data_IF_714119665131
#
_entry.id   IF_714119665131
#
_cell.length_a   1.000
_cell.length_b   1.000
_cell.length_c   1.000
_cell.angle_alpha   90.00
_cell.angle_beta   90.00
_cell.angle_gamma   90.00
#
_symmetry.space_group_name_H-M   'P 1'
#
loop_
_entity.id
_entity.type
_entity.pdbx_description
1 polymer ?
#
# COMPACT_ATOMS: atom_id res chain seq x y z
N UNK A 1 -22.61 12.52 0.98
CA UNK A 1 -22.80 13.47 1.80
C UNK A 1 -22.43 12.83 3.26
N UNK A 2 -22.77 11.53 3.59
CA UNK A 2 -22.52 11.60 5.12
C UNK A 2 -21.37 11.13 5.73
N UNK A 3 -20.07 11.04 4.33
CA UNK A 3 -18.59 10.69 5.03
C UNK A 3 -18.24 12.44 5.79
N UNK A 4 -18.78 13.66 5.20
CA UNK A 4 -18.20 14.87 6.13
C UNK A 4 -18.98 14.80 7.09
N UNK A 5 -19.77 14.30 7.48
CA UNK A 5 -20.36 14.59 9.07
C UNK A 5 -19.59 13.98 10.04
N UNK A 6 -19.84 13.05 10.26
CA UNK A 6 -19.29 12.35 11.19
C UNK A 6 -17.73 12.49 11.47
N UNK A 7 -16.82 13.00 10.77
CA UNK A 7 -15.51 12.93 10.93
C UNK A 7 -14.77 12.19 11.84
N UNK A 8 -15.06 10.51 11.60
CA UNK A 8 -14.76 9.34 12.39
C UNK A 8 -13.53 9.07 11.22
N UNK A 9 -11.91 9.23 11.59
CA UNK A 9 -10.64 8.80 10.65
C UNK A 9 -10.79 7.62 10.95
N UNK A 10 -9.63 7.10 9.77
CA UNK A 10 -9.78 5.74 9.32
C UNK A 10 -8.47 5.36 10.47
N UNK A 11 -7.83 6.39 11.36
CA UNK A 11 -6.51 5.69 12.33
C UNK A 11 -6.98 5.40 13.37
N UNK A 12 -8.51 5.12 13.85
CA UNK A 12 -8.86 4.46 14.91
C UNK A 12 -10.17 3.73 15.03
N UNK A 13 -10.50 3.92 13.38
CA UNK A 13 -11.89 3.33 13.35
C UNK A 13 -12.03 2.58 11.92
N UNK A 14 -12.32 0.95 12.01
CA UNK A 14 -12.91 1.06 10.39
C UNK A 14 -14.33 1.45 10.13
N UNK A 15 -14.44 2.44 9.55
CA UNK A 15 -15.80 2.84 9.07
C UNK A 15 -16.56 1.95 7.91
N UNK A 16 -17.41 1.52 7.94
CA UNK A 16 -18.36 0.80 7.62
C UNK A 16 -19.41 1.68 6.94
N UNK A 17 -20.00 1.99 5.83
CA UNK A 17 -21.06 2.35 5.18
C UNK A 17 -21.70 1.63 4.19
N UNK A 18 -23.30 2.02 4.79
CA UNK A 18 -24.48 1.02 3.85
C UNK A 18 -25.11 2.38 2.78
N UNK A 19 -24.45 1.87 1.64
CA UNK A 19 -25.26 2.81 0.36
C UNK A 19 -25.74 1.92 -0.75
N UNK A 20 -26.95 2.44 -1.33
CA UNK A 20 -26.97 1.63 -2.55
C UNK A 20 -26.45 2.27 -3.44
N UNK A 21 -25.86 0.94 -4.43
CA UNK A 21 -25.12 1.38 -5.38
C UNK A 21 -26.39 1.77 -6.95
N UNK A 22 -25.83 2.51 -7.98
CA UNK A 22 -26.55 2.77 -8.93
C UNK A 22 -25.95 1.38 -10.50
N UNK A 23 -25.25 0.67 -9.88
CA UNK A 23 -24.67 -0.06 -10.37
C UNK A 23 -25.55 -1.27 -9.90
N UNK A 24 -25.72 -2.19 -10.60
CA UNK A 24 -26.79 -3.13 -9.92
C UNK A 24 -25.89 -4.62 -9.42
N UNK A 25 -24.57 -4.69 -9.29
CA UNK A 25 -23.79 -6.19 -8.91
C UNK A 25 -22.95 -5.90 -7.74
N UNK A 26 -23.06 -4.68 -7.49
CA UNK A 26 -21.52 -4.44 -6.38
C UNK A 26 -22.08 -4.26 -5.05
N UNK A 27 -21.77 -5.67 -4.31
CA UNK A 27 -22.19 -6.05 -3.11
C UNK A 27 -21.29 -5.08 -2.22
N UNK A 28 -20.02 -5.08 -2.28
CA UNK A 28 -19.08 -3.99 -1.17
C UNK A 28 -17.99 -3.61 -1.97
N UNK A 29 -17.19 -2.76 -1.40
CA UNK A 29 -16.15 -2.35 -2.02
C UNK A 29 -15.13 -1.71 -0.57
N UNK A 30 -13.93 -2.17 -0.64
CA UNK A 30 -13.08 -1.73 0.45
C UNK A 30 -11.71 -0.75 0.19
N UNK A 31 -11.58 0.24 1.06
CA UNK A 31 -10.00 0.49 0.66
C UNK A 31 -9.03 -0.14 1.14
N UNK A 32 -7.80 -0.21 0.18
CA UNK A 32 -6.85 -1.09 1.01
C UNK A 32 -5.75 -0.39 1.90
N UNK A 33 -5.06 -1.03 3.00
CA UNK A 33 -4.26 -0.51 3.82
C UNK A 33 -3.22 0.41 3.18
N UNK A 34 -2.61 0.36 1.70
CA UNK A 34 -1.87 1.30 0.99
C UNK A 34 -2.67 2.08 0.32
N UNK A 35 -4.09 2.61 0.09
CA UNK A 35 -4.52 3.44 -0.61
C UNK A 35 -4.62 4.68 0.55
N UNK A 36 -3.96 6.26 0.07
CA UNK A 36 -4.17 7.42 0.56
C UNK A 36 -5.10 7.46 1.35
N UNK A 37 -6.29 7.31 0.72
CA UNK A 37 -7.68 7.39 1.56
C UNK A 37 -8.09 6.90 2.73
N UNK A 38 -7.49 5.61 3.10
CA UNK A 38 -7.37 4.26 3.83
C UNK A 38 -7.64 5.29 5.27
N UNK A 39 -6.83 5.74 6.00
CA UNK A 39 -6.65 6.66 6.94
C UNK A 39 -7.53 8.11 7.35
N UNK A 40 -8.10 8.73 5.80
CA UNK A 40 -9.45 9.62 6.03
C UNK A 40 -10.42 9.37 5.96
N UNK A 41 -11.27 9.76 6.20
CA UNK A 41 -12.97 9.87 6.88
C UNK A 41 -13.41 9.37 5.28
N UNK A 42 -12.97 9.70 4.21
CA UNK A 42 -13.62 8.69 3.12
C UNK A 42 -13.02 7.37 2.74
N UNK A 43 -12.13 6.83 3.58
CA UNK A 43 -11.93 5.21 3.41
C UNK A 43 -12.65 4.61 4.25
N UNK A 44 -12.46 3.29 4.12
CA UNK A 44 -13.25 2.11 5.03
C UNK A 44 -13.93 1.48 3.99
N UNK A 45 -14.72 0.51 4.73
CA UNK A 45 -15.74 -0.30 3.43
C UNK A 45 -16.98 -0.13 2.89
N UNK A 46 -17.61 0.27 2.55
CA UNK A 46 -18.67 0.25 1.11
C UNK A 46 -19.48 -1.02 1.14
N UNK A 47 -20.94 -0.77 1.51
CA UNK A 47 -21.32 -2.10 1.59
C UNK A 47 -22.95 -1.78 1.11
N UNK A 48 -23.24 -2.55 0.49
CA UNK A 48 -24.41 -2.46 -0.65
C UNK A 48 -26.27 -3.45 0.92
N UNK A 49 -26.55 -2.36 1.26
CA UNK A 49 -27.81 -3.39 2.32
C UNK A 49 -28.42 -4.26 1.41
N UNK A 50 -28.36 -4.47 0.11
CA UNK A 50 -29.70 -5.56 -0.52
C UNK A 50 -28.60 -7.19 0.24
N UNK A 51 -27.16 -6.59 -0.05
CA UNK A 51 -26.22 -7.70 0.02
C UNK A 51 -25.66 -8.26 1.28
N UNK A 52 -26.24 -7.33 2.01
CA UNK A 52 -25.72 -7.51 3.57
C UNK A 52 -26.72 -7.46 4.21
N UNK A 53 -27.09 -8.13 6.18
CA UNK A 53 -27.54 -8.45 6.67
C UNK A 53 -28.82 -9.08 6.61
N UNK A 54 -28.53 -10.00 5.47
CA UNK A 54 -29.80 -11.32 5.16
C UNK A 54 -29.24 -12.55 5.47
N UNK A 55 -29.81 -13.33 6.65
CA UNK A 55 -29.27 -14.45 7.04
C UNK A 55 -28.91 -15.23 5.08
N UNK A 56 -27.00 -15.48 6.44
CA UNK A 56 -26.43 -16.61 4.77
C UNK A 56 -25.14 -15.63 3.64
N UNK A 57 -25.96 -13.99 4.04
CA UNK A 57 -25.07 -13.12 3.45
C UNK A 57 -24.46 -11.96 4.25
N UNK A 58 -23.55 -13.14 5.28
CA UNK A 58 -22.53 -11.97 6.29
C UNK A 58 -21.09 -12.25 5.51
N UNK A 59 -20.80 -13.10 4.64
CA UNK A 59 -19.07 -13.58 3.91
C UNK A 59 -18.81 -12.07 2.99
N UNK A 60 -19.81 -11.16 2.54
CA UNK A 60 -19.80 -10.15 1.83
C UNK A 60 -18.66 -9.18 2.53
N UNK A 61 -19.18 -9.19 3.88
CA UNK A 61 -18.20 -8.39 5.10
C UNK A 61 -17.09 -8.91 5.55
N UNK A 62 -16.49 -9.87 5.25
CA UNK A 62 -15.57 -10.75 5.73
C UNK A 62 -14.68 -10.26 4.77
N UNK A 63 -14.97 -10.38 3.08
CA UNK A 63 -14.42 -10.32 1.82
C UNK A 63 -14.33 -9.04 2.01
N UNK A 64 -14.44 -7.69 2.18
CA UNK A 64 -14.30 -6.36 2.09
C UNK A 64 -13.29 -6.26 3.52
N UNK A 65 -13.36 -6.76 4.74
CA UNK A 65 -12.41 -6.52 5.51
C UNK A 65 -11.28 -7.18 5.38
N UNK A 66 -11.46 -8.41 4.05
CA UNK A 66 -9.69 -8.73 4.00
C UNK A 66 -9.02 -8.08 3.01
N UNK A 67 -10.29 -7.28 1.84
CA UNK A 67 -9.10 -6.39 1.36
C UNK A 67 -8.50 -4.83 2.10
N UNK A 68 -9.07 -4.40 3.20
CA UNK A 68 -8.94 -3.41 4.34
C UNK A 68 -7.58 -3.91 4.61
N UNK A 69 -7.61 -5.12 4.96
CA UNK A 69 -6.33 -6.19 5.31
C UNK A 69 -5.12 -6.05 4.61
N UNK A 70 -5.52 -5.92 3.34
CA UNK A 70 -4.91 -6.05 1.76
C UNK A 70 -4.68 -7.71 1.35
N UNK A 71 -5.55 -8.60 1.46
CA UNK A 71 -5.54 -9.33 1.01
C UNK A 71 -6.31 -9.14 -0.13
N UNK A 72 -5.75 -9.99 -1.70
CA UNK A 72 -6.47 -9.83 -2.99
C UNK A 72 -7.14 -10.89 -3.67
N UNK A 73 -7.90 -10.81 -4.19
CA UNK A 73 -8.59 -12.21 -4.83
C UNK A 73 -7.45 -13.01 -5.20
N UNK A 74 -8.50 -14.60 -4.67
CA UNK A 74 -7.60 -15.59 -4.79
C UNK A 74 -7.34 -15.95 -6.64
N UNK A 75 -8.21 -15.32 -7.15
CA UNK A 75 -8.11 -15.36 -8.85
C UNK A 75 -7.18 -14.17 -9.32
N UNK A 76 -6.60 -13.37 -8.80
CA UNK A 76 -5.69 -12.22 -9.04
C UNK A 76 -4.56 -12.58 -10.29
N UNK A 77 -3.90 -13.27 -9.93
CA UNK A 77 -3.12 -14.20 -10.83
C UNK A 77 -3.69 -14.54 -12.21
N UNK A 78 -5.03 -15.01 -12.45
CA UNK A 78 -5.60 -15.41 -13.53
C UNK A 78 -6.49 -14.72 -14.35
N UNK A 79 -7.38 -14.32 -13.61
CA UNK A 79 -8.66 -13.95 -14.18
C UNK A 79 -8.50 -11.98 -14.00
N UNK A 80 -7.76 -11.56 -13.03
CA UNK A 80 -7.59 -10.52 -13.14
C UNK A 80 -5.89 -9.51 -13.85
N UNK A 81 -5.77 -10.74 -14.21
CA UNK A 81 -4.22 -10.61 -15.50
C UNK A 81 -4.91 -9.68 -16.86
N UNK A 82 -4.15 -8.77 -17.14
CA UNK A 82 -4.17 -8.04 -18.60
C UNK A 82 -4.05 -8.71 -19.84
N UNK A 83 -3.20 -10.06 -19.79
CA UNK A 83 -2.89 -11.06 -20.65
C UNK A 83 -1.78 -11.96 -20.06
N UNK A 84 -1.94 -13.36 -20.90
CA UNK A 84 -1.11 -14.55 -20.31
C UNK A 84 0.83 -14.14 -20.78
N UNK A 85 1.64 -12.79 -20.68
CA UNK A 85 2.39 -12.58 -20.36
C UNK A 85 2.56 -11.57 -19.33
N UNK A 86 1.29 -11.10 -18.15
CA UNK A 86 1.54 -10.35 -17.55
C UNK A 86 2.61 -10.47 -15.92
N UNK A 87 3.34 -10.41 -15.91
CA UNK A 87 4.54 -10.77 -14.88
C UNK A 87 3.82 -11.02 -13.21
N UNK A 88 2.21 -10.22 -13.08
CA UNK A 88 1.56 -11.00 -12.24
C UNK A 88 0.93 -12.37 -12.77
N UNK A 89 0.80 -13.31 -13.49
CA UNK A 89 0.31 -14.53 -13.88
C UNK A 89 1.18 -15.47 -13.05
N UNK A 90 -0.17 -16.22 -12.15
CA UNK A 90 0.44 -17.21 -11.07
C UNK A 90 0.30 -18.15 -12.02
N UNK A 91 1.23 -19.15 -11.81
CA UNK A 91 1.64 -20.50 -12.63
C UNK A 91 1.41 -21.68 -11.37
N UNK A 92 2.01 -21.21 -10.30
CA UNK A 92 2.09 -21.94 -9.19
C UNK A 92 2.24 -20.63 -7.71
N UNK A 93 0.89 -21.66 -6.64
CA UNK A 93 1.27 -20.37 -4.88
C UNK A 93 2.27 -19.90 -4.79
N UNK A 94 2.12 -18.52 -5.11
CA UNK A 94 3.70 -17.98 -4.45
C UNK A 94 3.31 -16.21 -3.78
N UNK A 95 4.62 -15.98 -2.99
CA UNK A 95 4.81 -14.67 -2.87
C UNK A 95 5.01 -13.42 -3.25
N UNK A 96 5.24 -13.76 -4.75
CA UNK A 96 5.63 -12.54 -5.31
C UNK A 96 4.75 -12.23 -7.11
N UNK A 97 3.76 -13.42 -6.95
CA UNK A 97 3.11 -13.40 -8.21
C UNK A 97 1.56 -13.73 -7.89
N UNK A 98 0.36 -14.02 -8.47
CA UNK A 98 -0.71 -13.82 -8.03
C UNK A 98 -1.28 -12.67 -7.38
N UNK A 99 -2.14 -13.33 -5.87
CA UNK A 99 -2.38 -12.83 -4.66
C UNK A 99 -1.28 -13.10 -3.30
N UNK A 100 -0.23 -13.01 -4.00
CA UNK A 100 0.96 -13.21 -2.93
C UNK A 100 0.25 -14.00 -1.93
N UNK A 101 -0.06 -15.02 -1.96
CA UNK A 101 -0.13 -16.23 -0.91
C UNK A 101 0.25 -17.70 -1.24
N UNK A 102 1.34 -18.15 -0.64
CA UNK A 102 1.78 -19.50 -0.81
C UNK A 102 1.47 -20.61 -0.71
N UNK A 103 0.02 -20.42 -0.12
CA UNK A 103 -0.77 -21.85 -0.06
C UNK A 103 -2.44 -21.46 -0.57
N UNK A 104 -2.54 -20.12 -1.51
CA UNK A 104 -3.91 -20.59 -2.40
C UNK A 104 -3.63 -21.16 -3.69
N UNK A 105 -4.29 -21.80 -4.42
CA UNK A 105 -3.76 -22.53 -5.26
C UNK A 105 -4.10 -21.56 -6.85
N UNK A 106 -3.25 -21.39 -7.86
CA UNK A 106 -3.65 -20.37 -8.85
C UNK A 106 -5.34 -20.61 -8.95
N UNK A 107 -6.01 -19.71 -9.57
CA UNK A 107 -8.02 -20.11 -9.68
C UNK A 107 -8.28 -19.16 -11.03
N UNK A 108 -9.28 -19.50 -11.76
CA UNK A 108 -9.97 -18.77 -12.42
C UNK A 108 -10.84 -18.22 -11.48
N UNK A 109 -11.61 -16.79 -11.58
CA UNK A 109 -12.55 -16.30 -11.22
C UNK A 109 -13.85 -17.54 -11.86
N UNK A 110 -14.35 -17.91 -9.96
CA UNK A 110 -15.28 -18.66 -10.13
C UNK A 110 -16.37 -18.73 -9.11
N UNK A 111 -17.67 -18.95 -9.21
CA UNK A 111 -18.69 -18.42 -8.59
C UNK A 111 -19.67 -19.76 -7.60
N UNK A 112 -18.93 -20.77 -7.85
CA UNK A 112 -19.25 -22.16 -7.29
C UNK A 112 -18.61 -22.80 -6.18
N UNK A 113 -18.64 -23.24 -5.30
CA UNK A 113 -18.26 -23.92 -4.52
C UNK A 113 -17.92 -25.69 -4.97
N UNK A 114 -16.56 -25.15 -5.44
CA UNK A 114 -16.07 -26.65 -6.49
C UNK A 114 -14.74 -25.73 -7.05
N UNK A 115 -14.19 -26.70 -7.96
CA UNK A 115 -12.88 -26.57 -8.77
C UNK A 115 -14.28 -25.66 -9.72
N UNK A 116 -13.32 -25.45 -10.73
CA UNK A 116 -13.95 -24.76 -11.87
C UNK A 116 -13.72 -26.52 -12.66
N UNK A 117 -14.90 -26.68 -13.37
CA UNK A 117 -14.94 -27.73 -14.82
C UNK A 117 -13.68 -27.06 -15.59
N UNK A 118 -13.35 -28.12 -16.47
CA UNK A 118 -12.73 -27.96 -17.49
C UNK A 118 -12.90 -27.24 -18.64
N UNK A 119 -12.29 -25.87 -18.90
CA UNK A 119 -12.76 -24.40 -19.78
C UNK A 119 -11.86 -24.45 -20.88
N UNK A 120 -12.08 -23.16 -21.58
CA UNK A 120 -10.42 -23.28 -22.82
C UNK A 120 -9.20 -22.89 -22.06
N UNK A 121 -8.30 -22.70 -22.84
CA UNK A 121 -7.13 -22.68 -22.46
C UNK A 121 -6.75 -20.97 -22.03
N UNK A 122 -6.45 -20.98 -20.47
CA UNK A 122 -6.49 -20.20 -19.94
C UNK A 122 -4.85 -19.75 -19.54
N UNK A 123 -4.70 -19.03 -20.61
CA UNK A 123 -3.18 -19.29 -20.25
C UNK A 123 -1.85 -20.30 -20.23
N UNK A 124 -2.61 -21.33 -20.61
CA UNK A 124 -2.10 -22.37 -20.71
C UNK A 124 -2.37 -23.82 -19.53
N UNK A 125 -3.38 -22.85 -18.97
CA UNK A 125 -4.11 -24.30 -18.25
C UNK A 125 -5.37 -25.41 -18.72
N UNK A 126 -5.17 -26.06 -18.72
CA UNK A 126 -6.42 -26.82 -18.90
C UNK A 126 -7.23 -27.17 -18.19
N UNK A 127 -6.82 -27.28 -16.75
CA UNK A 127 -7.56 -27.73 -15.32
C UNK A 127 -6.78 -27.03 -14.36
N UNK A 128 -7.96 -26.71 -13.26
CA UNK A 128 -7.73 -26.11 -12.28
C UNK A 128 -8.04 -27.33 -11.17
N UNK A 129 -7.53 -27.33 -10.30
CA UNK A 129 -7.47 -28.97 -9.19
C UNK A 129 -7.09 -27.86 -7.76
N UNK A 130 -8.30 -28.43 -6.83
CA UNK A 130 -8.18 -27.91 -5.31
C UNK A 130 -7.91 -26.31 -5.13
N UNK A 131 -8.73 -25.45 -5.74
CA UNK A 131 -8.67 -24.03 -5.85
C UNK A 131 -9.44 -23.65 -4.46
N UNK A 132 -8.83 -22.55 -3.96
CA UNK A 132 -9.44 -22.04 -3.17
C UNK A 132 -11.02 -21.43 -2.91
N UNK A 133 -11.67 -22.05 -3.35
CA UNK A 133 -13.24 -21.38 -3.62
C UNK A 133 -13.82 -21.51 -2.54
N UNK A 134 -13.70 -21.85 -1.57
CA UNK A 134 -14.50 -21.59 0.17
C UNK A 134 -13.19 -20.45 0.72
N UNK A 135 -12.64 -20.27 0.38
CA UNK A 135 -11.56 -18.99 1.15
C UNK A 135 -12.82 -17.66 0.42
N UNK A 136 -12.55 -16.92 2.01
CA UNK A 136 -13.61 -15.81 1.79
C UNK A 136 -13.03 -14.65 0.43
N UNK A 137 -12.05 -14.67 0.21
CA UNK A 137 -11.23 -13.60 -1.27
C UNK A 137 -11.98 -14.48 -2.36
N UNK A 138 -12.42 -15.60 -2.51
CA UNK A 138 -13.31 -16.03 -3.82
C UNK A 138 -14.26 -15.11 -3.78
N UNK A 139 -14.87 -15.46 -5.05
CA UNK A 139 -16.74 -15.10 -5.55
C UNK A 139 -17.51 -16.32 -5.08
N UNK A 140 -16.91 -17.59 -5.01
CA UNK A 140 -17.87 -18.68 -4.29
C UNK A 140 -18.56 -17.84 -2.96
N UNK A 141 -20.18 -18.30 -3.41
CA UNK A 141 -20.64 -18.09 -1.68
C UNK A 141 -20.27 -18.61 -0.56
N UNK A 142 -21.27 -19.27 0.66
CA UNK A 142 -20.45 -19.44 1.80
C UNK A 142 -20.41 -20.82 1.39
N UNK A 143 -19.31 -21.36 1.44
CA UNK A 143 -18.94 -22.74 1.18
C UNK A 143 -18.54 -23.24 2.55
N UNK A 144 -18.72 -24.28 2.62
CA UNK A 144 -18.50 -25.67 4.07
C UNK A 144 -16.80 -25.21 4.12
N UNK A 145 -16.79 -24.56 5.57
CA UNK A 145 -15.52 -24.34 5.44
C UNK A 145 -14.71 -23.47 5.32
N UNK A 146 -15.02 -22.32 4.87
CA UNK A 146 -14.76 -21.34 4.51
C UNK A 146 -13.40 -20.62 5.09
N UNK A 147 -12.74 -19.93 4.86
CA UNK A 147 -11.00 -19.64 5.28
C UNK A 147 -10.66 -18.21 5.18
N UNK A 148 -9.81 -18.01 5.81
CA UNK A 148 -8.64 -16.64 4.87
C UNK A 148 -7.27 -17.25 4.69
N UNK A 149 -6.28 -17.11 4.12
CA UNK A 149 -4.82 -16.95 4.13
C UNK A 149 -3.98 -15.68 4.05
N UNK A 150 -3.00 -16.37 4.61
CA UNK A 150 -1.74 -15.47 4.74
C UNK A 150 -1.42 -14.99 3.53
N UNK A 151 -0.92 -13.59 3.68
CA UNK A 151 -0.25 -12.85 2.45
C UNK A 151 0.98 -12.60 3.40
N UNK A 152 1.73 -12.25 2.42
CA UNK A 152 3.13 -11.35 2.35
C UNK A 152 2.61 -9.66 1.67
N UNK A 153 2.06 -8.96 3.15
CA UNK A 153 1.99 -7.38 2.64
C UNK A 153 3.34 -6.68 1.79
N UNK A 154 3.43 -6.22 0.85
CA UNK A 154 4.27 -5.56 0.34
C UNK A 154 4.60 -4.25 1.26
N UNK A 155 5.90 -4.34 1.80
CA UNK A 155 6.07 -3.33 2.88
C UNK A 155 6.77 -3.95 4.30
N UNK A 156 6.58 -5.12 4.66
CA UNK A 156 7.51 -6.03 5.32
C UNK A 156 6.78 -6.04 7.22
N UNK A 157 5.66 -5.54 7.28
CA UNK A 157 4.49 -5.75 8.21
C UNK A 157 3.46 -6.65 7.68
N UNK A 158 3.18 -7.96 8.42
CA UNK A 158 2.60 -8.77 8.39
C UNK A 158 1.34 -8.39 8.67
N UNK A 159 0.38 -8.19 7.99
CA UNK A 159 -1.15 -8.30 8.75
C UNK A 159 -1.42 -10.09 8.59
N UNK A 160 -1.94 -9.76 9.98
CA UNK A 160 -2.46 -11.48 10.38
C UNK A 160 -4.13 -11.45 9.85
N UNK A 161 -3.34 -12.60 9.06
CA UNK A 161 -4.97 -13.30 8.37
C UNK A 161 -5.06 -14.79 8.92
N UNK A 162 -6.50 -14.50 9.36
CA UNK A 162 -6.87 -16.19 10.67
C UNK A 162 -7.57 -16.95 9.64
N UNK A 163 -7.39 -18.34 9.78
CA UNK A 163 -8.16 -19.28 9.78
C UNK A 163 -9.18 -19.74 10.26
N UNK A 164 -10.58 -19.47 10.76
CA UNK A 164 -11.17 -19.19 11.40
C UNK A 164 -10.67 -18.52 12.90
N UNK A 165 -11.01 -17.34 12.77
CA UNK A 165 -10.71 -16.40 13.91
C UNK A 165 -12.59 -15.79 14.45
N UNK A 166 -12.66 -15.70 15.44
CA UNK A 166 -13.85 -14.80 15.84
C UNK A 166 -13.14 -13.60 16.64
N UNK A 167 -12.88 -12.16 15.15
CA UNK A 167 -11.97 -11.26 15.90
C UNK A 167 -13.08 -10.36 17.42
N UNK A 168 -12.65 -10.90 18.66
CA UNK A 168 -12.78 -9.93 19.62
C UNK A 168 -12.36 -8.69 19.12
N UNK A 169 -12.73 -7.56 18.88
CA UNK A 169 -11.58 -6.53 19.24
C UNK A 169 -11.65 -5.57 19.81
N UNK A 170 -10.73 -5.97 21.06
CA UNK A 170 -10.46 -5.20 22.22
C UNK A 170 -10.05 -4.13 21.74
N UNK A 171 -11.11 -2.95 22.26
CA UNK A 171 -10.36 -1.56 22.37
C UNK A 171 -8.79 -1.37 23.17
N UNK A 172 -8.10 -0.79 22.56
CA UNK A 172 -6.58 -0.36 23.15
C UNK A 172 -6.62 1.02 22.34
N UNK A 173 -6.77 1.65 23.41
CA UNK A 173 -6.79 3.62 23.41
C UNK A 173 -5.37 3.51 22.97
N UNK A 174 -4.80 3.13 21.43
CA UNK A 174 -4.03 4.32 21.17
C UNK A 174 -4.18 5.69 20.74
N UNK A 175 -2.88 6.32 21.88
CA UNK A 175 -3.09 8.19 21.64
C UNK A 175 -2.68 8.24 19.99
N UNK A 176 -4.20 8.79 19.43
CA UNK A 176 -3.48 8.94 18.15
C UNK A 176 -2.96 10.39 18.02
N UNK A 177 -1.79 10.12 16.86
CA UNK A 177 -0.93 10.94 16.52
C UNK A 177 0.09 11.17 17.53
N UNK A 178 0.27 10.66 18.04
CA UNK A 178 1.71 9.89 18.50
C UNK A 178 3.11 9.23 17.60
N UNK A 179 4.33 9.61 17.87
CA UNK A 179 5.29 9.24 16.25
C UNK A 179 5.22 7.49 16.75
N UNK A 180 4.71 6.91 17.90
CA UNK A 180 5.15 5.47 18.35
C UNK A 180 4.51 4.50 17.16
N UNK A 181 3.56 4.59 16.61
CA UNK A 181 2.33 3.96 15.85
C UNK A 181 3.44 3.98 14.16
N UNK A 182 4.56 4.73 14.03
CA UNK A 182 5.33 5.11 12.66
C UNK A 182 6.75 4.50 13.59
N UNK A 183 6.81 3.77 14.86
CA UNK A 183 8.05 3.18 15.03
C UNK A 183 8.45 1.47 14.73
N UNK A 184 9.71 1.65 14.28
CA UNK A 184 9.71 0.15 13.59
C UNK A 184 11.04 -0.99 14.72
N UNK A 185 11.31 -1.50 14.87
CA UNK A 185 12.36 -2.39 15.86
C UNK A 185 13.51 -1.47 15.72
N UNK A 186 14.30 -1.81 16.65
CA UNK A 186 15.24 -0.86 17.02
C UNK A 186 14.96 0.36 17.29
N UNK A 187 13.84 0.59 17.38
CA UNK A 187 13.45 2.28 17.54
C UNK A 187 13.32 3.38 16.74
N UNK A 188 13.44 2.54 15.52
CA UNK A 188 13.57 3.21 14.33
C UNK A 188 12.28 4.11 14.43
N UNK A 189 11.92 5.52 13.74
CA UNK A 189 10.89 6.06 13.24
C UNK A 189 11.06 5.75 11.05
N UNK A 190 10.05 5.55 10.89
CA UNK A 190 9.53 4.93 9.45
C UNK A 190 8.78 5.59 9.04
N UNK A 191 8.79 6.57 8.74
CA UNK A 191 7.46 7.58 7.84
C UNK A 191 7.79 7.93 6.34
N UNK A 192 6.54 8.09 5.93
CA UNK A 192 6.16 8.86 4.67
C UNK A 192 5.70 10.28 4.49
N UNK A 193 5.95 10.95 3.43
CA UNK A 193 5.29 12.13 3.39
C UNK A 193 4.30 12.28 3.49
N UNK A 194 4.01 13.07 4.23
CA UNK A 194 2.39 13.33 4.64
C UNK A 194 1.95 14.83 3.80
N UNK A 195 3.00 15.65 3.43
CA UNK A 195 2.46 16.98 2.70
C UNK A 195 3.41 17.17 1.44
N UNK A 196 2.83 17.24 0.32
CA UNK A 196 3.27 17.68 -1.16
C UNK A 196 2.87 18.96 -1.50
N UNK A 197 4.18 19.60 -1.95
CA UNK A 197 3.86 20.37 -3.33
C UNK A 197 4.94 20.76 -3.90
N UNK A 198 4.47 21.55 -5.26
CA UNK A 198 5.52 21.99 -6.23
C UNK A 198 4.69 23.22 -6.60
N UNK A 199 5.61 24.15 -7.58
CA UNK A 199 5.19 24.95 -7.82
C UNK A 199 4.67 24.89 -9.62
N UNK A 200 4.96 24.08 -10.27
CA UNK A 200 3.65 23.74 -10.91
C UNK A 200 1.90 23.44 -10.71
N UNK A 201 1.39 24.37 -12.19
CA UNK A 201 0.47 24.16 -11.85
C UNK A 201 -0.61 23.06 -11.97
N UNK A 202 -1.48 22.92 -10.63
CA UNK A 202 -2.20 21.40 -10.71
C UNK A 202 -3.32 21.43 -11.71
N UNK A 203 -3.64 20.71 -12.07
CA UNK A 203 -4.67 20.45 -13.58
C UNK A 203 -6.26 20.19 -12.55
N UNK A 204 -6.94 20.49 -13.22
CA UNK A 204 -8.37 20.59 -12.73
C UNK A 204 -9.06 18.91 -12.52
N UNK A 205 -8.52 17.95 -13.04
CA UNK A 205 -8.70 16.51 -12.28
C UNK A 205 -8.10 15.99 -11.67
N UNK A 206 -7.15 16.79 -10.92
CA UNK A 206 -6.45 16.30 -9.57
C UNK A 206 -5.38 15.31 -9.91
N UNK A 207 -5.26 14.59 -10.96
CA UNK A 207 -4.45 13.69 -11.84
C UNK A 207 -2.53 14.41 -11.49
N UNK A 208 -2.06 13.26 -11.24
CA UNK A 208 -0.66 13.94 -11.69
C UNK A 208 -0.34 15.09 -10.69
N UNK A 209 -1.03 15.11 -9.29
CA UNK A 209 -0.77 16.61 -8.69
C UNK A 209 0.19 16.39 -7.94
N UNK A 210 0.74 16.88 -6.79
CA UNK A 210 1.62 16.77 -5.78
C UNK A 210 1.31 15.90 -5.40
N UNK A 211 0.17 16.12 -4.49
CA UNK A 211 -0.43 15.21 -3.55
C UNK A 211 -0.75 13.57 -3.36
N UNK A 212 -0.59 13.24 -4.84
CA UNK A 212 -0.32 12.09 -5.56
C UNK A 212 0.96 11.38 -5.16
N UNK A 213 2.04 12.30 -4.23
CA UNK A 213 3.21 11.75 -3.89
C UNK A 213 3.10 11.81 -2.42
N UNK A 214 1.79 11.72 -1.80
CA UNK A 214 1.64 12.03 -0.50
C UNK A 214 1.43 10.06 -0.17
N UNK A 215 2.17 9.82 1.29
CA UNK A 215 1.46 8.18 1.99
C UNK A 215 2.45 7.25 1.02
N UNK A 216 1.52 6.37 1.43
CA UNK A 216 2.48 5.19 0.66
C UNK A 216 2.60 4.67 -0.82
N UNK A 217 3.75 3.98 -1.36
CA UNK A 217 3.77 3.78 -2.74
C UNK A 217 2.48 3.02 -3.29
N UNK A 218 1.28 3.68 -4.01
CA UNK A 218 0.19 2.59 -4.60
C UNK A 218 -0.01 2.94 -5.91
N UNK A 219 1.04 2.79 -6.66
CA UNK A 219 1.19 2.47 -7.99
C UNK A 219 1.41 0.98 -7.96
N UNK A 220 0.90 0.36 -8.95
CA UNK A 220 0.35 -1.12 -9.02
C UNK A 220 1.70 -1.87 -10.33
N UNK A 221 1.83 -1.30 -11.31
CA UNK A 221 2.38 -1.83 -12.34
C UNK A 221 3.53 -0.52 -12.93
N UNK A 222 4.75 -1.31 -12.11
CA UNK A 222 6.03 0.44 -12.05
C UNK A 222 6.42 0.57 -14.08
N UNK A 223 6.93 1.40 -13.76
CA UNK A 223 7.65 1.62 -15.49
C UNK A 223 6.05 1.93 -16.67
N UNK A 224 4.58 1.84 -16.03
CA UNK A 224 3.89 2.08 -17.00
C UNK A 224 3.51 3.99 -16.22
N UNK A 225 3.07 4.67 -17.18
CA UNK A 225 2.57 5.82 -16.73
C UNK A 225 0.99 5.62 -15.86
N UNK A 226 1.02 6.26 -14.53
CA UNK A 226 0.13 6.15 -13.80
C UNK A 226 -0.54 7.53 -13.68
N UNK A 227 -1.96 7.99 -13.32
CA UNK A 227 -2.42 8.78 -12.52
C UNK A 227 -2.35 9.34 -10.55
N UNK A 228 -1.81 8.45 -10.24
CA UNK A 228 -1.38 7.90 -8.67
C UNK A 228 -0.18 8.35 -8.46
N UNK A 229 1.05 9.03 -9.55
CA UNK A 229 1.69 9.71 -9.03
C UNK A 229 2.08 10.97 -9.31
N UNK A 230 2.69 11.73 -8.52
CA UNK A 230 3.09 13.17 -9.23
C UNK A 230 3.96 12.90 -10.40
N UNK A 231 3.69 13.80 -11.44
CA UNK A 231 4.78 14.51 -12.55
C UNK A 231 4.55 16.01 -12.75
N UNK A 232 5.41 16.52 -13.44
CA UNK A 232 5.72 17.87 -13.55
C UNK A 232 4.82 18.46 -14.39
N UNK A 233 4.59 17.63 -15.99
CA UNK A 233 4.16 18.34 -17.61
C UNK A 233 2.77 16.88 -17.50
N UNK A 234 2.68 16.12 -17.10
CA UNK A 234 2.00 14.97 -17.41
C UNK A 234 0.20 15.15 -17.41
N UNK A 235 -0.07 16.12 -16.10
CA UNK A 235 -1.12 17.22 -15.98
C UNK A 235 -1.59 18.03 -17.05
N UNK A 236 -0.81 18.36 -18.00
CA UNK A 236 -0.65 19.44 -18.66
C UNK A 236 -1.20 18.92 -19.73
N UNK A 237 -2.75 19.98 -20.38
CA UNK A 237 -3.43 19.75 -21.43
C UNK A 237 -2.69 19.91 -22.49
N UNK A 238 -2.54 19.07 -23.66
CA UNK A 238 -1.70 18.92 -24.89
C UNK A 238 -2.32 20.40 -25.88
N UNK A 239 -2.92 20.67 -25.67
CA UNK A 239 -3.84 22.16 -26.18
C UNK A 239 -3.06 23.56 -26.01
N UNK A 240 -2.30 23.15 -24.33
CA UNK A 240 -1.88 24.77 -24.19
C UNK A 240 -0.30 24.25 -23.89
N UNK A 241 0.65 25.20 -24.18
CA UNK A 241 2.01 25.39 -23.65
C UNK A 241 2.46 25.19 -22.23
N UNK A 242 2.78 23.67 -22.13
CA UNK A 242 3.20 23.55 -20.80
C UNK A 242 4.42 24.63 -19.98
N UNK A 243 4.02 25.53 -18.89
CA UNK A 243 5.11 26.53 -18.03
C UNK A 243 6.75 25.14 -17.95
N UNK A 244 7.59 25.68 -18.84
CA UNK A 244 8.75 24.84 -18.82
C UNK A 244 9.19 25.11 -17.17
N UNK A 245 9.90 23.80 -17.20
CA UNK A 245 10.96 23.66 -16.08
C UNK A 245 11.82 24.58 -16.15
N UNK A 246 12.57 25.76 -15.06
CA UNK A 246 13.46 26.62 -14.82
C UNK A 246 14.67 25.68 -15.10
N UNK A 247 15.28 26.65 -16.31
CA UNK A 247 16.81 26.17 -16.41
C UNK A 247 17.35 27.14 -15.42
N UNK A 248 18.40 26.63 -14.69
CA UNK A 248 19.35 25.09 -14.96
C UNK A 248 18.59 23.61 -13.90
N UNK A 249 17.91 23.99 -12.58
CA UNK A 249 17.47 23.89 -11.67
C UNK A 249 16.27 22.09 -12.28
N UNK A 250 16.00 22.41 -12.91
CA UNK A 250 14.37 21.43 -13.31
C UNK A 250 13.43 22.11 -12.65
N UNK A 251 12.28 21.32 -12.71
CA UNK A 251 10.58 21.38 -11.80
C UNK A 251 11.40 20.63 -10.22
N UNK A 252 10.45 21.01 -9.71
CA UNK A 252 10.82 19.78 -8.34
C UNK A 252 9.75 19.87 -7.75
N UNK A 253 9.49 18.83 -6.63
CA UNK A 253 8.64 18.27 -5.47
C UNK A 253 8.95 18.09 -4.81
N UNK A 254 8.32 19.26 -3.74
CA UNK A 254 8.42 19.66 -2.41
C UNK A 254 7.64 18.41 -1.42
N UNK A 255 8.36 17.58 -0.59
CA UNK A 255 7.44 16.63 0.54
C UNK A 255 8.30 16.94 1.94
N UNK A 256 6.98 17.15 2.51
CA UNK A 256 7.32 17.05 4.08
C UNK A 256 6.94 16.06 5.17
N UNK A 257 7.66 15.86 6.03
CA UNK A 257 7.14 14.51 6.56
C UNK A 257 7.04 14.99 8.06
N UNK A 258 5.86 14.22 8.48
CA UNK A 258 4.91 14.77 9.95
C UNK A 258 5.92 15.01 11.42
N UNK A 259 6.95 14.05 11.66
CA UNK A 259 8.33 14.20 12.28
C UNK A 259 9.20 15.06 12.09
N UNK A 260 10.24 15.99 12.23
CA UNK A 260 11.43 15.94 11.90
C UNK A 260 12.54 14.74 12.46
N UNK A 261 13.50 14.34 11.59
CA UNK A 261 14.24 13.32 12.61
C UNK A 261 15.74 13.22 11.72
N UNK A 262 16.74 12.80 12.52
CA UNK A 262 17.71 12.65 12.13
C UNK A 262 18.01 11.38 11.55
N UNK A 263 18.24 11.33 9.84
CA UNK A 263 18.07 10.45 9.40
C UNK A 263 18.95 9.48 8.97
N UNK A 264 18.81 8.09 8.77
CA UNK A 264 19.79 7.15 8.12
C UNK A 264 19.82 7.00 6.62
N UNK A 265 18.45 7.33 6.28
CA UNK A 265 18.14 6.82 4.63
C UNK A 265 17.08 7.48 4.28
N UNK A 266 16.96 7.85 2.89
CA UNK A 266 15.58 7.91 2.31
C UNK A 266 15.51 7.15 1.15
N UNK A 267 14.44 7.07 0.94
CA UNK A 267 13.93 6.18 -0.52
C UNK A 267 12.69 7.04 -0.85
N UNK A 268 13.16 6.87 -2.03
CA UNK A 268 12.47 7.62 -3.46
C UNK A 268 11.61 6.19 -3.97
N UNK A 269 9.93 6.02 -4.38
CA UNK A 269 9.74 5.56 -5.10
C UNK A 269 9.64 6.46 -6.76
N UNK A 270 10.57 6.18 -7.83
CA UNK A 270 10.29 6.78 -9.35
C UNK A 270 9.86 5.92 -9.93
N UNK A 271 8.62 5.90 -10.49
CA UNK A 271 7.69 4.99 -10.89
C UNK A 271 7.54 4.80 -12.91
N UNK A 272 8.05 5.98 -13.35
CA UNK A 272 8.19 6.45 -14.60
C UNK A 272 9.47 7.35 -14.90
N UNK A 273 9.97 6.79 -16.10
CA UNK A 273 11.07 7.43 -16.64
C UNK A 273 11.10 7.80 -17.99
N UNK A 274 11.16 8.73 -18.49
CA UNK A 274 11.21 8.57 -20.13
C UNK A 274 12.00 8.78 -21.10
N UNK A 275 11.27 7.39 -21.95
CA UNK A 275 12.44 7.12 -22.92
C UNK A 275 13.29 8.16 -23.38
N UNK A 276 13.34 9.26 -23.47
CA UNK A 276 14.26 10.20 -24.16
C UNK A 276 15.73 10.85 -23.31
N UNK A 277 15.39 10.26 -21.88
CA UNK A 277 15.91 10.34 -20.84
C UNK A 277 16.95 9.18 -21.02
N UNK A 278 18.24 8.93 -20.73
CA UNK A 278 19.17 7.79 -19.85
C UNK A 278 19.10 7.84 -18.44
N UNK A 279 18.55 6.91 -17.88
CA UNK A 279 18.14 6.74 -15.94
C UNK A 279 19.54 7.88 -15.16
N UNK A 280 20.43 7.92 -15.90
CA UNK A 280 21.71 8.75 -15.58
C UNK A 280 21.17 10.34 -15.25
N UNK A 281 20.47 11.13 -14.82
CA UNK A 281 20.07 12.21 -14.88
C UNK A 281 19.28 12.70 -14.77
N UNK A 282 17.92 11.82 -15.18
CA UNK A 282 17.11 12.71 -15.01
C UNK A 282 16.32 12.96 -13.32
N UNK A 283 16.83 12.51 -12.27
CA UNK A 283 16.51 13.80 -11.14
C UNK A 283 17.99 14.24 -10.73
N UNK A 284 18.08 15.88 -11.14
CA UNK A 284 19.55 16.71 -10.75
C UNK A 284 19.98 16.78 -9.88
N UNK A 285 18.87 16.90 -8.78
CA UNK A 285 19.64 17.05 -7.43
C UNK A 285 18.31 16.49 -6.42
N UNK A 286 18.08 16.09 -4.95
CA UNK A 286 17.82 16.00 -3.87
C UNK A 286 18.05 16.61 -2.73
N UNK A 287 17.36 17.82 -2.51
CA UNK A 287 17.99 18.26 -1.27
C UNK A 287 17.43 18.57 -0.20
N UNK A 288 17.82 17.74 0.93
CA UNK A 288 17.32 17.68 2.35
C UNK A 288 17.17 19.48 2.66
N UNK A 289 16.03 19.27 3.62
CA UNK A 289 15.35 20.35 3.64
C UNK A 289 15.03 20.31 5.69
N UNK A 290 16.68 21.04 6.43
CA UNK A 290 16.11 20.69 7.72
C UNK A 290 16.05 22.10 8.97
N UNK A 291 15.04 21.67 9.45
CA UNK A 291 15.26 22.52 11.14
C UNK A 291 15.38 24.05 10.91
N UNK A 292 16.73 24.08 10.64
CA UNK A 292 17.78 25.65 10.86
C UNK A 292 17.36 26.55 9.25
N UNK A 293 16.48 26.04 8.70
CA UNK A 293 16.49 26.20 7.03
C UNK A 293 17.76 26.26 6.09
N UNK A 294 18.45 25.42 6.71
CA UNK A 294 20.36 25.02 5.81
C UNK A 294 19.22 23.87 4.48
N UNK A 295 19.48 23.95 3.46
CA UNK A 295 19.47 22.77 2.41
C UNK A 295 20.58 21.97 1.97
N UNK A 296 20.80 20.51 2.23
CA UNK A 296 21.96 20.17 1.59
C UNK A 296 21.81 19.30 0.88
N UNK A 297 22.32 19.56 -0.46
CA UNK A 297 22.04 19.16 -1.47
C UNK A 297 22.92 17.38 -1.67
N UNK A 298 22.22 16.63 -2.23
CA UNK A 298 22.55 14.92 -2.21
C UNK A 298 23.16 15.31 -3.64
N UNK A 299 23.24 16.05 -4.89
CA UNK A 299 23.78 16.00 -6.12
C UNK A 299 22.62 15.06 -6.71
N UNK A 300 23.02 14.38 -8.21
CA UNK A 300 22.69 13.92 -9.38
C UNK A 300 22.07 12.43 -8.75
N UNK A 301 21.20 11.69 -9.06
CA UNK A 301 20.52 10.68 -8.72
C UNK A 301 19.70 9.51 -9.77
N UNK A 302 20.72 8.66 -9.86
CA UNK A 302 20.27 7.40 -10.81
C UNK A 302 19.23 6.96 -10.76
N UNK A 303 18.02 6.55 -11.08
CA UNK A 303 16.44 6.17 -11.02
C UNK A 303 16.34 4.98 -11.58
N UNK A 304 15.29 3.95 -10.90
CA UNK A 304 14.61 2.61 -11.92
C UNK A 304 13.24 3.01 -12.06
N UNK A 305 12.50 2.55 -13.00
CA UNK A 305 11.31 2.82 -12.33
C UNK A 305 10.87 1.50 -11.88
N UNK A 306 11.21 0.10 -11.93
CA UNK A 306 11.08 -0.89 -11.13
C UNK A 306 11.65 -0.84 -9.69
N UNK A 307 12.65 -0.49 -9.42
CA UNK A 307 13.50 -0.13 -8.17
C UNK A 307 13.80 1.02 -7.32
N UNK A 308 13.14 1.27 -6.20
CA UNK A 308 13.38 1.99 -5.71
C UNK A 308 14.21 2.55 -4.85
N UNK A 309 14.58 4.15 -5.35
CA UNK A 309 15.93 4.86 -5.26
C UNK A 309 15.84 4.74 -3.85
N UNK A 310 16.98 4.10 -3.02
CA UNK A 310 17.60 4.39 -1.67
C UNK A 310 18.86 5.06 -1.37
N UNK A 311 18.73 6.23 -1.11
CA UNK A 311 20.37 6.77 -0.60
C UNK A 311 20.19 6.41 1.02
N UNK A 312 21.90 6.35 1.30
CA UNK A 312 22.40 5.95 3.00
C UNK A 312 22.80 7.55 3.43
N UNK A 313 22.16 8.21 4.57
CA UNK A 313 22.44 9.58 4.84
C UNK A 313 23.14 9.04 6.10
N UNK A 314 24.76 10.04 6.12
CA UNK A 314 25.42 9.97 6.96
C UNK A 314 25.14 10.86 8.35
N UNK A 315 24.31 10.59 8.62
CA UNK A 315 23.67 11.32 10.20
C UNK A 315 25.06 12.83 11.33
N UNK A 316 25.93 11.80 10.75
CA UNK A 316 27.11 12.69 10.97
C UNK A 316 27.47 14.52 10.02
N UNK A 317 27.24 13.37 9.26
CA UNK A 317 27.35 14.80 8.09
C UNK A 317 26.18 15.69 8.14
N UNK A 318 24.86 15.50 8.10
CA UNK A 318 23.47 16.15 7.99
C UNK A 318 23.80 16.88 9.46
N UNK A 319 24.46 16.52 10.81
CA UNK A 319 24.16 16.87 11.81
C UNK A 319 22.83 17.40 12.45
N UNK A 320 21.83 17.25 11.87
CA UNK A 320 20.97 17.91 12.77
C UNK A 320 19.24 17.30 11.77
N UNK A 321 17.97 17.56 12.11
CA UNK A 321 17.06 17.01 11.82
C UNK A 321 16.46 17.42 10.74
N UNK A 322 16.21 16.45 9.60
CA UNK A 322 15.44 16.74 8.53
C UNK A 322 14.31 16.68 8.69
N UNK A 323 12.90 17.97 8.08
CA UNK A 323 11.72 18.15 8.18
C UNK A 323 11.15 17.58 6.25
N UNK A 324 11.99 17.56 5.65
CA UNK A 324 11.25 17.63 4.29
C UNK A 324 12.53 17.32 3.17
N UNK A 325 12.37 17.31 2.13
CA UNK A 325 13.23 16.83 1.01
C UNK A 325 12.18 17.73 -0.37
N UNK A 326 12.90 18.69 -1.50
CA UNK A 326 13.10 18.64 -2.36
C UNK A 326 14.07 17.89 -3.70
N UNK A 327 12.73 17.16 -4.17
CA UNK A 327 13.48 16.50 -5.72
C UNK A 327 12.94 17.48 -7.08
N UNK A 328 14.12 17.74 -7.14
CA UNK A 328 14.50 18.63 -8.86
C UNK A 328 14.76 17.44 -10.06
N UNK A 329 13.83 17.61 -10.80
CA UNK A 329 14.03 16.73 -11.80
C UNK A 329 14.07 17.52 -13.36
N UNK A 330 15.24 16.75 -14.60
CA UNK A 330 15.24 17.56 -15.31
C UNK A 330 14.26 16.77 -16.44
N UNK A 331 13.64 15.59 -16.21
CA UNK A 331 12.38 15.21 -17.08
C UNK A 331 11.35 15.39 -16.66
N UNK A 332 10.63 16.38 -17.26
CA UNK A 332 9.43 16.77 -17.62
C UNK A 332 8.15 15.55 -16.73
N UNK A 333 8.37 14.75 -17.33
CA UNK A 333 7.61 13.41 -17.45
C UNK A 333 7.80 12.50 -16.58
N UNK A 334 8.89 12.78 -15.80
CA UNK A 334 9.34 11.79 -14.82
C UNK A 334 7.84 11.60 -13.60
N UNK A 335 7.62 10.28 -12.98
CA UNK A 335 6.44 10.11 -12.29
C UNK A 335 7.11 9.38 -11.08
N UNK A 336 6.81 10.33 -9.70
CA UNK A 336 7.26 10.23 -8.53
C UNK A 336 6.03 9.82 -7.68
N UNK A 337 5.83 8.77 -6.87
CA UNK A 337 4.81 7.49 -6.14
C UNK A 337 4.87 8.02 -5.05
N UNK A 338 5.75 7.76 -4.30
CA UNK A 338 6.11 8.13 -3.27
C UNK A 338 7.49 8.77 -2.47
N UNK A 339 7.88 8.80 -1.09
CA UNK A 339 8.81 8.80 -0.81
C UNK A 339 8.82 8.68 0.98
N UNK A 340 10.07 8.51 1.57
CA UNK A 340 10.14 7.56 2.53
C UNK A 340 11.68 7.83 3.68
N UNK A 341 11.14 8.32 4.75
CA UNK A 341 12.49 8.47 5.38
C UNK A 341 12.42 7.98 6.73
N UNK A 342 13.70 7.40 7.10
CA UNK A 342 14.33 6.34 8.52
C UNK A 342 14.80 7.32 9.39
N UNK A 343 14.92 7.01 10.49
CA UNK A 343 16.13 8.02 11.56
C UNK A 343 16.95 6.85 11.90
N UNK A 344 18.03 7.37 11.94
CA UNK A 344 19.02 6.63 12.91
C UNK A 344 18.28 5.31 14.30
N UNK A 345 18.95 4.54 14.30
CA UNK A 345 18.06 3.67 15.44
C UNK A 345 18.18 3.95 16.75
N UNK A 346 17.55 3.81 18.02
CA UNK A 346 17.17 4.73 19.33
C UNK A 346 16.52 5.90 19.11
N UNK A 347 15.54 6.09 18.06
CA UNK A 347 15.37 8.38 17.91
C UNK A 347 14.70 8.12 19.51
N UNK A 348 14.47 9.62 19.53
CA UNK A 348 13.99 10.09 20.54
C UNK A 348 12.44 9.91 20.57
N UNK A 349 11.89 10.30 19.41
CA UNK A 349 10.42 10.03 18.95
C UNK A 349 9.90 8.62 19.63
N UNK A 350 11.00 7.31 19.13
CA UNK A 350 10.36 6.13 19.72
C UNK A 350 11.17 5.26 21.25
N UNK A 351 11.31 6.45 21.78
CA UNK A 351 11.91 6.12 22.84
C UNK A 351 11.18 5.75 24.13
N UNK A 352 10.00 6.79 24.11
CA UNK A 352 8.68 6.09 25.57
C UNK A 352 8.16 5.18 24.81
N UNK A 353 8.12 4.90 23.71
CA UNK A 353 6.99 4.20 22.61
C UNK A 353 7.12 2.58 23.28
N UNK A 354 6.39 2.14 24.00
CA UNK A 354 5.91 0.73 24.30
C UNK A 354 5.77 -0.25 22.84
N UNK A 355 6.48 -1.16 23.14
CA UNK A 355 5.87 -2.80 21.40
C UNK A 355 4.33 -2.94 22.01
N UNK A 356 3.64 -2.84 21.40
CA UNK A 356 1.76 -3.34 21.15
C UNK A 356 2.22 -4.43 21.05
N UNK A 357 2.07 -5.68 22.37
CA UNK A 357 1.89 -6.63 22.56
C UNK A 357 0.10 -7.06 22.43
N UNK A 358 0.26 -7.87 21.17
CA UNK A 358 -1.04 -8.63 20.72
C UNK A 358 -0.95 -10.47 21.31
N UNK A 359 -2.31 -10.45 21.84
CA UNK A 359 -2.29 -11.70 21.87
C UNK A 359 -3.25 -12.30 21.21
N UNK A 360 -3.13 -13.56 20.25
CA UNK A 360 -3.59 -14.20 19.53
C UNK A 360 -4.65 -15.52 20.05
N UNK A 361 -5.33 -15.46 19.22
CA UNK A 361 -6.29 -16.53 19.91
C UNK A 361 -7.42 -16.91 18.62
N UNK A 362 -6.94 -18.26 18.62
CA UNK A 362 -7.73 -19.17 17.92
C UNK A 362 -8.78 -20.28 18.05
N UNK A 363 -9.73 -20.75 17.55
CA UNK A 363 -10.68 -21.74 18.08
C UNK A 363 -10.50 -22.69 16.06
N UNK A 364 -9.92 -24.24 16.64
CA UNK A 364 -9.34 -24.70 17.77
C UNK A 364 -8.12 -23.96 18.02
N UNK A 365 -8.02 -24.37 19.78
CA UNK A 365 -6.49 -23.45 20.02
C UNK A 365 -5.41 -24.24 19.01
N UNK A 366 -4.13 -23.28 19.61
CA UNK A 366 -2.83 -23.88 19.33
C UNK A 366 -2.85 -24.90 19.95
N UNK A 367 -1.83 -26.02 19.31
CA UNK A 367 -1.67 -27.11 20.10
C UNK A 367 -0.53 -27.11 20.93
N UNK A 368 0.38 -26.33 21.22
CA UNK A 368 0.86 -26.10 21.85
C UNK A 368 0.52 -24.62 22.99
N UNK A 369 -0.37 -25.08 23.99
CA UNK A 369 -1.42 -23.84 24.97
C UNK A 369 -0.29 -22.94 25.70
N UNK A 370 0.73 -22.82 24.94
CA UNK A 370 1.77 -21.62 25.90
C UNK A 370 1.82 -20.61 25.16
N UNK A 371 1.65 -19.64 25.92
CA UNK A 371 1.39 -18.12 25.54
C UNK A 371 3.04 -18.03 24.93
N UNK A 372 3.33 -17.84 23.63
CA UNK A 372 5.06 -17.25 22.80
C UNK A 372 5.10 -15.93 22.76
N UNK A 373 6.08 -15.60 23.00
CA UNK A 373 6.24 -13.75 22.97
C UNK A 373 6.96 -14.07 21.63
N UNK A 374 6.57 -13.73 20.58
CA UNK A 374 7.40 -13.18 19.65
C UNK A 374 8.02 -12.30 19.61
N UNK A 375 9.26 -12.47 19.88
CA UNK A 375 10.60 -11.67 19.42
C UNK A 375 10.96 -10.99 18.22
N UNK A 376 10.41 -11.51 17.05
CA UNK A 376 10.81 -11.33 15.80
C UNK A 376 9.86 -11.54 14.81
N UNK A 377 9.33 -10.85 14.12
CA UNK A 377 8.39 -10.21 13.11
C UNK A 377 8.58 -11.18 12.09
N UNK A 378 10.25 -11.80 11.97
CA UNK A 378 10.44 -12.66 10.21
C UNK A 378 9.99 -13.94 10.47
N UNK A 379 9.27 -14.18 11.60
CA UNK A 379 8.67 -15.27 12.02
C UNK A 379 7.93 -16.14 10.81
N UNK A 380 7.82 -17.08 10.49
CA UNK A 380 6.76 -18.20 9.03
C UNK A 380 6.31 -19.05 10.12
N UNK A 381 4.70 -19.23 10.24
CA UNK A 381 4.18 -20.10 11.31
C UNK A 381 4.10 -21.21 10.30
N UNK A 382 4.24 -22.68 10.33
CA UNK A 382 4.30 -23.54 9.39
C UNK A 382 3.23 -24.53 10.53
N UNK A 383 1.99 -25.19 9.97
CA UNK A 383 1.04 -25.89 10.70
C UNK A 383 1.93 -27.09 10.78
N UNK A 384 2.56 -28.01 11.37
CA UNK A 384 2.83 -29.53 11.16
C UNK A 384 1.56 -30.28 12.10
#
# INVERSE_FOLDING_TARGET
MCKNILKLDGSTHLNIFFANSSEEELAGVATWPWDKEALMHLGGIVLNPSFYGIPGHTHTMIHEIGHSLGLYHVFRGISEILSCSDPCMETEPSFETGDLCSDTNPAPKHKLCGDPGPGNDTCGFHSFLNTPFSNFMSYAGLCVGSDLSLVKIRKGKFSLAFKNATLRAGCLRGEVGSACDLCAEGRVLVQYAFSASSPMPCDPSGHWSPREAEGHPDVEQPCKSSVRTWSPNSAVNQHTVPPACPEPQGCYLQLEFRYPLTPESLTVWVTFVSPDWDSSGAVNDIKLLTISGKNISLGPQNVFCDIPLTIKLDAGQVGEEVYGIQIYTLDEHLEIDAAMLSSVPHSTLCADCKPIQYKVVRDPPFQSGSPVVISNLSRRFVDT
#
